data_IF_642320035705
#
_entry.id   IF_642320035705
#
_cell.length_a   1.000
_cell.length_b   1.000
_cell.length_c   1.000
_cell.angle_alpha   90.00
_cell.angle_beta   90.00
_cell.angle_gamma   90.00
#
_symmetry.space_group_name_H-M   'P 1'
#
loop_
_entity.id
_entity.type
_entity.pdbx_description
1 polymer ?
#
# COMPACT_ATOMS: atom_id res chain seq x y z
N UNK A 1 -90.72 -32.82 37.05
CA UNK A 1 -92.39 -32.63 35.93
C UNK A 1 -91.05 -31.97 35.05
N UNK A 2 -91.31 -32.57 33.80
CA UNK A 2 -91.89 -32.12 32.28
C UNK A 2 -90.57 -31.48 31.95
N UNK A 3 -89.97 -32.14 31.02
CA UNK A 3 -90.14 -32.32 29.63
C UNK A 3 -89.21 -30.99 28.61
N UNK A 4 -88.32 -31.60 27.79
CA UNK A 4 -88.43 -31.62 26.33
C UNK A 4 -88.29 -30.68 25.52
N UNK A 5 -86.96 -30.91 25.09
CA UNK A 5 -86.68 -30.98 23.45
C UNK A 5 -85.68 -30.49 22.58
N UNK A 6 -84.97 -31.65 22.20
CA UNK A 6 -84.38 -31.87 20.96
C UNK A 6 -84.31 -30.71 19.78
N UNK A 7 -83.26 -30.31 19.79
CA UNK A 7 -82.98 -30.32 18.37
C UNK A 7 -81.59 -29.91 17.38
N UNK A 8 -81.65 -31.70 16.74
CA UNK A 8 -80.55 -32.00 16.01
C UNK A 8 -80.04 -30.73 14.83
N UNK A 9 -79.14 -29.71 15.07
CA UNK A 9 -78.48 -29.45 13.49
C UNK A 9 -76.81 -30.01 13.31
N UNK A 10 -76.94 -30.66 12.20
CA UNK A 10 -75.58 -30.79 11.48
C UNK A 10 -74.90 -29.66 10.97
N UNK A 11 -73.58 -28.64 11.06
CA UNK A 11 -72.89 -28.34 10.53
C UNK A 11 -71.67 -28.04 10.66
N UNK A 12 -70.58 -28.67 10.47
CA UNK A 12 -69.31 -27.98 9.47
C UNK A 12 -68.46 -27.82 10.25
N UNK A 13 -67.43 -29.11 10.75
CA UNK A 13 -65.72 -28.39 11.00
C UNK A 13 -65.66 -27.83 9.97
N UNK A 14 -65.32 -26.52 9.86
CA UNK A 14 -64.00 -25.65 9.22
C UNK A 14 -62.83 -25.62 9.91
N UNK A 15 -61.90 -27.03 9.12
CA UNK A 15 -60.47 -26.29 9.73
C UNK A 15 -60.27 -25.49 8.76
N UNK A 16 -59.92 -24.11 9.55
CA UNK A 16 -58.65 -23.17 9.27
C UNK A 16 -57.74 -23.58 9.38
N UNK A 17 -56.88 -24.15 7.97
CA UNK A 17 -55.19 -24.22 8.04
C UNK A 17 -54.83 -22.97 8.41
N UNK A 18 -54.21 -21.98 8.63
CA UNK A 18 -53.47 -21.10 8.99
C UNK A 18 -51.79 -21.64 8.60
N UNK A 19 -51.99 -21.36 7.40
CA UNK A 19 -50.44 -21.64 6.71
C UNK A 19 -49.28 -20.24 7.14
N UNK A 20 -48.80 -20.60 8.44
CA UNK A 20 -47.68 -19.94 8.57
C UNK A 20 -46.88 -19.69 7.65
N UNK A 21 -46.59 -19.00 6.99
CA UNK A 21 -45.71 -18.87 6.02
C UNK A 21 -44.41 -18.01 6.85
N UNK A 22 -43.56 -18.82 7.60
CA UNK A 22 -42.06 -18.51 7.93
C UNK A 22 -41.46 -17.58 6.13
N UNK A 23 -41.21 -16.06 6.50
CA UNK A 23 -40.18 -15.77 5.80
C UNK A 23 -38.86 -16.02 6.46
N UNK A 24 -38.41 -16.75 5.49
CA UNK A 24 -37.21 -16.82 5.80
C UNK A 24 -35.95 -15.91 4.71
N UNK A 25 -35.87 -14.69 5.52
CA UNK A 25 -34.53 -13.64 5.28
C UNK A 25 -33.24 -14.97 5.15
N UNK A 26 -33.25 -15.48 3.93
CA UNK A 26 -31.77 -15.70 3.76
C UNK A 26 -31.10 -14.57 3.35
N UNK A 27 -30.28 -14.43 4.79
CA UNK A 27 -29.04 -13.23 4.16
C UNK A 27 -28.08 -14.23 3.39
N UNK A 28 -28.39 -13.62 1.93
CA UNK A 28 -27.53 -14.18 0.72
C UNK A 28 -25.99 -13.26 1.30
N UNK A 29 -24.73 -13.65 2.18
CA UNK A 29 -24.01 -13.03 2.55
C UNK A 29 -23.24 -13.30 1.12
N UNK A 30 -23.32 -11.93 -0.03
CA UNK A 30 -22.72 -11.78 -1.18
C UNK A 30 -21.31 -11.11 -0.53
N UNK A 31 -20.28 -11.99 -0.07
CA UNK A 31 -18.99 -11.90 -0.51
C UNK A 31 -18.43 -11.70 -1.94
N UNK A 32 -18.84 -10.52 -2.32
CA UNK A 32 -18.25 -10.12 -3.33
C UNK A 32 -16.95 -10.13 -2.98
N UNK A 33 -16.47 -10.77 -4.03
CA UNK A 33 -15.22 -10.39 -4.42
C UNK A 33 -14.51 -9.37 -4.72
N UNK A 34 -13.86 -8.78 -3.31
CA UNK A 34 -12.66 -7.80 -3.20
C UNK A 34 -11.86 -7.58 -5.13
N UNK A 35 -12.58 -6.55 -5.40
CA UNK A 35 -11.17 -6.94 -6.54
C UNK A 35 -10.26 -6.78 -6.39
N UNK A 36 -9.46 -7.95 -6.81
CA UNK A 36 -7.79 -7.67 -6.44
C UNK A 36 -7.04 -6.58 -7.64
N UNK A 37 -7.10 -6.02 -6.73
CA UNK A 37 -6.07 -4.47 -7.16
C UNK A 37 -4.38 -4.65 -8.11
N UNK A 38 -4.95 -4.98 -9.63
CA UNK A 38 -3.37 -5.30 -9.76
C UNK A 38 -2.32 -4.15 -10.08
N UNK A 39 -1.09 -4.30 -10.25
CA UNK A 39 0.17 -3.10 -10.37
C UNK A 39 -0.24 -2.13 -10.88
N UNK A 40 -1.35 -2.35 -12.40
CA UNK A 40 -1.49 -1.66 -12.97
C UNK A 40 -3.01 -0.32 -12.42
N UNK A 41 -3.34 -1.26 -12.04
CA UNK A 41 -4.79 -0.76 -11.55
C UNK A 41 -4.06 1.05 -10.28
N UNK A 42 -3.15 0.33 -9.38
CA UNK A 42 -2.27 0.89 -8.42
C UNK A 42 -1.64 2.05 -9.00
N UNK A 43 -1.28 1.84 -10.23
CA UNK A 43 -0.47 2.74 -11.21
C UNK A 43 -1.06 3.73 -11.82
N UNK A 44 -2.69 3.39 -12.48
CA UNK A 44 -3.52 3.94 -12.58
C UNK A 44 -4.25 5.15 -11.70
N UNK A 45 -4.52 4.60 -10.67
CA UNK A 45 -5.23 5.48 -9.29
C UNK A 45 -4.18 6.49 -8.86
N UNK A 46 -2.87 6.19 -8.79
CA UNK A 46 -1.94 7.44 -8.66
C UNK A 46 -1.85 8.27 -9.78
N UNK A 47 -2.02 8.01 -10.75
CA UNK A 47 -2.28 9.36 -11.82
C UNK A 47 -3.02 10.82 -11.38
N UNK A 48 -4.53 10.16 -10.47
CA UNK A 48 -5.05 11.11 -9.73
C UNK A 48 -4.79 12.28 -8.28
N UNK A 49 -3.57 11.65 -8.23
CA UNK A 49 -2.68 12.02 -6.86
C UNK A 49 -2.50 13.60 -6.55
N UNK A 50 -2.96 14.28 -5.95
CA UNK A 50 -2.20 15.96 -5.87
C UNK A 50 -1.38 15.81 -5.02
N UNK A 51 -0.32 16.45 -5.70
CA UNK A 51 1.23 16.59 -4.74
C UNK A 51 0.94 17.58 -3.72
N UNK A 52 1.42 17.38 -2.40
CA UNK A 52 2.07 18.04 -1.52
C UNK A 52 3.22 19.16 -2.12
N UNK A 53 2.46 20.52 -1.28
CA UNK A 53 3.78 21.59 -1.98
C UNK A 53 5.44 20.97 -1.28
N UNK A 54 5.49 20.23 -0.05
CA UNK A 54 6.55 19.60 0.39
C UNK A 54 7.47 18.68 -1.15
N UNK A 55 6.50 18.19 -2.36
CA UNK A 55 7.31 17.81 -3.44
C UNK A 55 7.91 18.73 -4.72
N UNK A 56 7.24 20.13 -4.39
CA UNK A 56 7.41 20.76 -5.32
C UNK A 56 8.88 20.96 -5.42
N UNK A 57 9.38 20.27 -7.22
CA UNK A 57 10.39 20.81 -7.93
C UNK A 57 11.16 21.98 -7.97
N UNK A 58 11.75 21.96 -7.73
CA UNK A 58 13.18 23.40 -8.00
C UNK A 58 12.17 24.04 -9.63
N UNK A 59 11.95 25.56 -9.41
CA UNK A 59 11.27 26.10 -10.44
C UNK A 59 12.42 25.90 -11.28
N UNK A 60 12.02 25.88 -12.67
CA UNK A 60 12.73 25.61 -14.08
C UNK A 60 11.49 25.97 -14.98
N UNK A 61 12.70 27.12 -16.10
CA UNK A 61 11.85 27.66 -17.29
C UNK A 61 11.52 26.19 -18.06
N UNK A 62 12.21 25.15 -18.44
CA UNK A 62 11.57 24.29 -19.02
C UNK A 62 10.65 23.12 -18.54
N UNK A 63 11.14 23.17 -17.47
CA UNK A 63 9.90 21.94 -16.79
C UNK A 63 10.47 20.38 -17.26
N UNK A 64 9.31 19.12 -16.15
CA UNK A 64 10.00 18.41 -15.96
C UNK A 64 9.50 17.64 -16.86
N UNK A 65 9.48 15.78 -17.27
CA UNK A 65 9.13 14.74 -17.65
C UNK A 65 8.99 14.22 -17.13
N UNK A 66 8.16 13.13 -16.94
CA UNK A 66 7.91 11.65 -16.41
C UNK A 66 8.46 10.67 -17.09
N UNK A 67 9.93 10.05 -16.69
CA UNK A 67 10.81 9.12 -17.75
C UNK A 67 9.63 7.46 -17.36
N UNK A 68 9.36 7.27 -16.18
CA UNK A 68 8.64 6.18 -15.82
C UNK A 68 8.01 6.26 -14.21
N UNK A 69 7.18 5.35 -14.52
CA UNK A 69 6.17 5.11 -13.42
C UNK A 69 6.24 3.40 -12.83
N UNK A 70 6.09 3.11 -12.01
CA UNK A 70 6.48 1.61 -11.65
C UNK A 70 5.79 1.08 -10.07
N UNK A 71 4.86 0.16 -10.24
CA UNK A 71 4.05 -0.26 -8.33
C UNK A 71 5.68 -1.06 -7.89
N UNK A 72 5.36 -1.06 -6.59
CA UNK A 72 6.00 -1.58 -6.25
C UNK A 72 6.05 -2.42 -5.24
N UNK A 73 6.16 -3.71 -4.54
CA UNK A 73 5.75 -4.91 -3.57
C UNK A 73 6.93 -5.28 -2.77
N UNK A 74 6.42 -5.22 -1.98
CA UNK A 74 8.06 -6.06 -0.94
C UNK A 74 7.97 -5.36 0.13
N UNK A 75 9.05 -5.43 1.15
CA UNK A 75 9.43 -4.94 2.38
C UNK A 75 10.00 -3.87 3.04
N UNK A 76 10.07 -3.37 3.61
CA UNK A 76 11.36 -2.39 4.46
C UNK A 76 11.53 -3.46 5.59
N UNK A 77 12.43 -3.85 5.61
CA UNK A 77 13.68 -4.47 6.41
C UNK A 77 13.79 -3.67 7.57
N UNK A 78 13.84 -4.28 8.73
CA UNK A 78 14.32 -3.26 10.58
C UNK A 78 15.21 -4.53 10.99
N UNK A 79 16.01 -3.81 12.01
CA UNK A 79 17.12 -4.35 12.79
C UNK A 79 16.82 -4.14 14.01
N UNK A 80 17.08 -4.60 15.36
CA UNK A 80 17.06 -3.94 16.41
C UNK A 80 18.27 -3.68 16.98
N UNK A 81 18.40 -2.50 17.63
CA UNK A 81 19.84 -1.86 17.69
C UNK A 81 19.38 -1.29 19.10
N UNK A 82 20.26 -1.36 20.63
CA UNK A 82 20.58 -0.49 21.18
C UNK A 82 19.73 1.25 21.44
N UNK A 83 18.79 1.25 22.41
CA UNK A 83 18.10 2.46 22.54
C UNK A 83 19.39 3.25 23.52
N UNK A 84 19.71 4.29 22.55
CA UNK A 84 20.56 5.55 23.59
C UNK A 84 20.26 5.45 25.03
N UNK A 85 20.86 6.33 25.86
CA UNK A 85 19.94 6.43 26.93
C UNK A 85 19.28 6.24 27.71
N UNK A 86 19.08 4.43 27.49
CA UNK A 86 18.12 3.68 28.46
C UNK A 86 18.39 2.81 29.61
N UNK A 87 18.18 3.10 30.75
CA UNK A 87 18.59 1.95 32.17
C UNK A 87 17.45 1.41 32.51
N UNK A 88 16.53 -0.05 32.80
CA UNK A 88 17.71 -0.69 31.81
C UNK A 88 17.48 -0.60 30.61
N UNK A 89 18.43 -1.32 29.76
CA UNK A 89 18.92 -1.57 28.54
C UNK A 89 17.49 -1.62 27.92
N UNK A 90 17.07 -1.15 26.85
CA UNK A 90 15.76 -1.23 25.74
C UNK A 90 16.34 -1.72 24.59
N UNK A 91 16.08 -1.58 23.92
CA UNK A 91 15.95 -1.86 21.89
C UNK A 91 14.86 -1.05 21.23
N UNK A 92 15.37 -0.62 20.09
CA UNK A 92 14.62 0.18 19.10
C UNK A 92 14.32 -0.61 17.68
N UNK A 93 13.75 -0.23 17.01
CA UNK A 93 13.81 -0.97 15.26
C UNK A 93 14.35 0.13 14.81
N UNK A 94 15.73 -0.58 13.71
CA UNK A 94 16.22 0.85 12.99
C UNK A 94 16.24 0.49 11.73
N UNK A 95 15.72 1.26 10.62
CA UNK A 95 15.73 0.69 9.27
C UNK A 95 16.55 0.41 8.94
N UNK A 96 16.50 -0.73 7.37
CA UNK A 96 18.02 -1.51 6.91
C UNK A 96 18.29 -0.73 6.06
N UNK A 97 16.86 -1.57 4.59
CA UNK A 97 17.04 -1.29 3.71
C UNK A 97 15.56 -1.95 3.01
N UNK A 98 15.10 -1.17 2.05
CA UNK A 98 13.93 -1.75 1.41
C UNK A 98 14.46 -2.56 0.38
N UNK A 99 13.33 -3.98 0.09
CA UNK A 99 13.42 -5.26 -1.02
C UNK A 99 12.25 -5.46 -1.06
N UNK A 100 11.88 -5.18 -2.46
CA UNK A 100 10.77 -4.84 -3.52
C UNK A 100 10.97 -5.57 -5.00
N UNK A 101 10.04 -6.00 -5.21
CA UNK A 101 9.99 -6.18 -6.71
C UNK A 101 9.38 -4.76 -7.15
N UNK A 102 9.64 -4.50 -8.76
CA UNK A 102 8.62 -3.52 -9.31
C UNK A 102 8.13 -4.34 -10.83
N UNK A 103 6.79 -3.96 -10.96
CA UNK A 103 5.93 -3.92 -11.74
C UNK A 103 5.76 -2.80 -12.69
N UNK A 104 5.91 -3.09 -13.87
CA UNK A 104 5.03 -1.31 -14.67
C UNK A 104 3.01 -1.47 -15.11
N UNK A 105 3.07 -1.16 -16.36
CA UNK A 105 1.32 -0.94 -16.08
C UNK A 105 0.52 -2.20 -17.03
N UNK A 106 1.81 -3.30 -17.53
CA UNK A 106 1.38 -4.06 -18.19
C UNK A 106 0.97 -5.42 -16.84
N UNK A 107 1.33 -5.45 -15.55
CA UNK A 107 1.82 -6.34 -14.63
C UNK A 107 2.72 -7.24 -14.37
N UNK A 108 3.93 -6.92 -15.62
CA UNK A 108 4.74 -7.28 -15.54
C UNK A 108 6.04 -7.06 -14.48
N UNK A 109 6.45 -7.97 -13.95
CA UNK A 109 7.68 -7.31 -12.86
C UNK A 109 8.99 -7.44 -13.86
N UNK A 110 9.63 -6.46 -13.86
CA UNK A 110 10.28 -5.36 -14.72
C UNK A 110 11.93 -5.26 -13.90
N UNK A 111 11.92 -4.95 -12.41
CA UNK A 111 13.14 -5.01 -11.98
C UNK A 111 12.77 -5.24 -10.26
N UNK A 112 13.48 -4.60 -9.98
CA UNK A 112 13.85 -4.59 -8.42
C UNK A 112 14.31 -3.48 -7.49
N UNK A 113 13.75 -3.19 -6.38
CA UNK A 113 14.34 -1.85 -5.82
C UNK A 113 14.91 -2.51 -4.33
N UNK A 114 15.67 -2.22 -4.08
CA UNK A 114 16.95 -2.54 -3.27
C UNK A 114 17.59 -1.09 -2.28
N UNK A 115 18.78 -1.80 -1.34
CA UNK A 115 19.54 -1.04 -0.33
C UNK A 115 20.05 0.11 -1.55
N UNK A 116 20.05 1.21 -0.98
CA UNK A 116 20.82 2.40 -1.46
C UNK A 116 20.13 3.60 -1.74
N UNK A 117 19.25 4.21 -1.95
CA UNK A 117 18.11 3.06 -2.08
C UNK A 117 18.41 3.22 -3.87
N UNK A 118 18.47 1.86 -4.37
CA UNK A 118 18.19 1.52 -5.89
C UNK A 118 17.14 0.59 -6.34
N UNK A 119 17.23 0.91 -7.90
CA UNK A 119 16.08 1.06 -8.74
C UNK A 119 17.06 0.12 -9.56
N UNK A 120 16.66 -1.17 -10.12
CA UNK A 120 17.38 -1.78 -11.20
C UNK A 120 16.20 -2.62 -12.13
N UNK A 121 16.41 -2.63 -13.30
CA UNK A 121 15.16 -3.22 -14.21
C UNK A 121 15.48 -4.19 -14.83
N UNK A 122 15.13 -4.99 -15.55
CA UNK A 122 15.53 -7.09 -15.59
C UNK A 122 16.22 -6.35 -16.96
N UNK A 123 17.27 -7.15 -17.54
CA UNK A 123 17.72 -6.35 -18.31
C UNK A 123 19.67 -5.78 -18.27
N UNK A 124 20.15 -5.09 -18.66
CA UNK A 124 21.54 -4.54 -18.69
C UNK A 124 21.26 -3.23 -19.21
N UNK A 125 22.24 -2.72 -17.57
CA UNK A 125 21.64 -1.37 -17.91
C UNK A 125 20.98 -0.01 -17.73
N UNK A 126 19.96 -0.88 -16.95
CA UNK A 126 19.31 0.39 -16.58
C UNK A 126 18.71 0.26 -14.91
N UNK A 127 19.75 1.23 -14.48
CA UNK A 127 19.74 1.47 -13.03
C UNK A 127 20.30 2.68 -12.46
N UNK A 128 19.39 3.15 -11.05
CA UNK A 128 19.26 4.28 -10.56
C UNK A 128 19.38 4.09 -9.18
N UNK A 129 20.62 5.11 -8.37
CA UNK A 129 20.17 5.24 -7.13
C UNK A 129 20.03 6.54 -6.60
N UNK A 130 19.13 6.60 -5.34
CA UNK A 130 18.45 7.56 -4.84
C UNK A 130 19.74 8.49 -3.89
N UNK A 131 19.13 9.42 -3.61
CA UNK A 131 19.49 10.14 -2.19
C UNK A 131 18.61 10.98 -1.69
N UNK A 132 18.14 11.38 -0.32
CA UNK A 132 17.40 12.30 0.26
C UNK A 132 18.16 13.28 0.28
N UNK A 133 17.31 14.73 0.47
CA UNK A 133 17.16 15.54 0.37
C UNK A 133 17.44 15.81 1.79
N UNK A 134 18.23 16.95 2.32
CA UNK A 134 18.65 17.57 3.59
C UNK A 134 18.16 19.19 3.89
N UNK A 135 17.33 19.18 4.75
CA UNK A 135 16.28 18.28 5.33
C UNK A 135 15.05 17.40 4.01
N UNK A 136 15.11 16.37 4.32
CA UNK A 136 14.77 15.44 3.70
C UNK A 136 12.59 15.90 3.37
N UNK A 137 12.35 15.84 2.18
CA UNK A 137 11.13 16.33 1.50
C UNK A 137 10.33 14.40 1.16
N UNK A 138 9.53 15.45 2.87
CA UNK A 138 8.42 14.07 2.75
C UNK A 138 6.76 14.41 2.95
N UNK A 139 6.33 13.72 3.08
CA UNK A 139 4.60 14.07 3.59
C UNK A 139 4.39 12.50 4.22
N UNK A 140 3.60 12.87 5.41
CA UNK A 140 2.31 11.76 6.06
C UNK A 140 1.37 11.57 5.37
N UNK A 141 0.88 11.03 4.37
CA UNK A 141 -0.69 10.54 4.24
C UNK A 141 -1.19 9.65 4.92
N UNK A 142 -0.78 8.70 5.24
CA UNK A 142 -1.09 7.50 6.22
C UNK A 142 0.11 7.00 7.68
N UNK A 143 -0.41 7.68 8.92
CA UNK A 143 0.04 7.56 9.60
C UNK A 143 0.59 6.00 10.19
N UNK A 144 0.01 5.18 9.26
CA UNK A 144 -0.06 3.48 9.25
C UNK A 144 1.25 2.97 8.33
N UNK A 145 1.77 4.27 7.71
CA UNK A 145 2.45 3.46 6.38
C UNK A 145 3.64 4.68 6.39
N UNK A 146 4.84 3.98 5.42
CA UNK A 146 5.85 5.16 5.66
C UNK A 146 5.71 6.18 4.86
N UNK A 147 6.19 7.31 5.19
CA UNK A 147 5.97 8.50 4.15
C UNK A 147 6.23 8.24 3.01
N UNK A 148 5.44 9.36 1.99
CA UNK A 148 5.92 9.33 0.48
C UNK A 148 7.40 10.56 0.84
N UNK A 149 8.25 10.14 -0.03
CA UNK A 149 9.46 10.63 -0.19
C UNK A 149 9.93 11.39 -1.87
N UNK A 150 10.62 12.51 -1.62
CA UNK A 150 11.30 12.92 -2.63
C UNK A 150 12.55 12.85 -2.54
N UNK A 151 13.02 11.92 -3.66
CA UNK A 151 14.54 11.83 -3.63
C UNK A 151 15.02 12.53 -5.12
N UNK A 152 16.60 12.82 -4.74
CA UNK A 152 17.42 13.16 -6.08
C UNK A 152 17.90 12.06 -6.57
N UNK A 153 18.28 11.94 -7.58
CA UNK A 153 19.64 10.95 -8.02
C UNK A 153 20.90 11.05 -7.05
N UNK A 154 21.37 10.02 -6.91
CA UNK A 154 22.84 10.13 -5.94
C UNK A 154 23.80 10.53 -7.05
N UNK A 155 24.44 12.24 -6.25
CA UNK A 155 25.60 12.23 -6.24
C UNK A 155 26.94 11.88 -6.77
N UNK A 156 27.02 11.60 -7.81
CA UNK A 156 28.47 10.78 -8.29
C UNK A 156 28.26 9.45 -8.78
N UNK A 157 26.68 9.42 -9.04
CA UNK A 157 26.20 7.43 -9.29
C UNK A 157 25.32 8.21 -10.46
N UNK A 158 25.82 8.24 -11.81
CA UNK A 158 25.05 8.50 -13.03
C UNK A 158 24.01 7.78 -13.48
N UNK A 159 22.48 7.80 -13.30
CA UNK A 159 21.71 7.23 -14.05
C UNK A 159 21.92 6.48 -15.16
N UNK A 160 21.69 5.07 -15.49
CA UNK A 160 21.66 4.36 -16.78
C UNK A 160 20.36 3.69 -17.32
N UNK A 161 20.49 3.73 -19.07
CA UNK A 161 19.54 3.08 -19.35
C UNK A 161 18.08 4.17 -19.98
N UNK A 162 17.13 3.24 -19.45
CA UNK A 162 15.97 4.16 -19.61
C UNK A 162 15.69 5.70 -18.27
N UNK A 163 16.81 5.54 -17.10
CA UNK A 163 16.73 6.46 -15.99
C UNK A 163 17.41 7.28 -16.39
N UNK A 164 18.81 7.88 -17.72
CA UNK A 164 18.99 8.33 -17.68
C UNK A 164 18.99 9.90 -17.97
N UNK A 165 19.56 10.80 -17.24
CA UNK A 165 19.09 12.23 -16.56
C UNK A 165 17.90 12.53 -16.08
N UNK A 166 17.30 11.27 -15.42
CA UNK A 166 16.35 11.07 -14.53
C UNK A 166 17.21 12.20 -12.85
N UNK A 167 16.44 13.36 -12.55
CA UNK A 167 16.87 14.03 -11.25
C UNK A 167 16.15 13.82 -10.48
N UNK A 168 15.19 13.34 -10.45
CA UNK A 168 14.45 13.23 -9.61
C UNK A 168 13.48 11.80 -9.24
N UNK A 169 13.37 11.05 -7.82
CA UNK A 169 12.47 10.05 -7.76
C UNK A 169 11.36 10.16 -6.77
N UNK A 170 10.27 10.18 -6.90
CA UNK A 170 8.87 10.32 -5.99
C UNK A 170 8.28 8.64 -5.41
N UNK A 171 9.03 8.46 -4.36
CA UNK A 171 7.79 7.78 -3.42
C UNK A 171 6.75 8.03 -2.64
N UNK A 172 5.42 7.45 -3.51
CA UNK A 172 4.49 8.01 -3.11
C UNK A 172 3.36 7.14 -3.76
N UNK A 173 1.80 7.14 -2.83
CA UNK A 173 1.05 6.11 -2.64
C UNK A 173 1.82 4.91 -1.56
N UNK A 174 2.38 5.25 -0.81
CA UNK A 174 2.66 4.36 -0.10
C UNK A 174 1.42 3.38 1.04
N UNK A 175 1.99 2.28 1.20
CA UNK A 175 0.86 1.77 1.98
C UNK A 175 2.23 0.66 3.03
N UNK A 176 1.94 0.26 4.20
CA UNK A 176 2.72 -0.02 5.10
C UNK A 176 4.14 0.27 5.18
N UNK A 177 4.45 -1.08 5.18
CA UNK A 177 6.65 -0.60 5.70
C UNK A 177 7.20 0.29 7.06
N UNK A 178 5.92 0.61 7.95
CA UNK A 178 6.19 1.20 9.03
C UNK A 178 7.24 -0.08 10.00
N UNK A 179 8.11 0.41 10.95
CA UNK A 179 8.97 -0.35 11.81
C UNK A 179 7.48 -0.82 12.81
N UNK A 180 7.58 -2.06 13.00
CA UNK A 180 6.62 -2.64 13.99
C UNK A 180 6.52 -2.13 15.62
N UNK A 181 5.18 -1.40 16.03
CA UNK A 181 5.00 -0.53 17.54
C UNK A 181 5.79 -1.19 18.63
N UNK A 182 5.56 -2.38 18.47
CA UNK A 182 5.87 -3.28 19.87
C UNK A 182 7.95 -3.36 19.84
N UNK A 183 8.29 -2.45 20.61
CA UNK A 183 9.64 -2.59 20.28
C UNK A 183 10.25 -4.07 20.33
N UNK A 184 11.69 -4.07 19.79
CA UNK A 184 12.62 -5.28 19.77
C UNK A 184 12.49 -6.10 21.25
N UNK A 185 13.06 -7.38 21.41
CA UNK A 185 12.83 -7.81 22.71
C UNK A 185 14.77 -8.22 22.99
N UNK A 186 15.28 -8.07 21.72
CA UNK A 186 16.75 -8.55 22.00
C UNK A 186 17.76 -7.86 20.80
N UNK A 187 19.05 -7.98 20.43
CA UNK A 187 19.30 -7.73 20.00
C UNK A 187 19.66 -7.92 18.43
N UNK A 188 19.02 -9.59 18.18
CA UNK A 188 19.03 -10.20 17.02
C UNK A 188 17.75 -10.22 16.00
N UNK A 189 16.79 -9.54 16.58
CA UNK A 189 15.64 -9.48 16.51
C UNK A 189 15.90 -8.16 14.91
N UNK A 190 15.17 -9.12 14.15
CA UNK A 190 14.70 -8.38 12.94
C UNK A 190 13.57 -8.25 12.21
N UNK A 191 12.75 -7.26 11.25
CA UNK A 191 11.31 -7.37 10.76
C UNK A 191 11.44 -7.14 9.29
N UNK A 192 10.71 -7.54 9.13
CA UNK A 192 10.29 -7.47 7.59
C UNK A 192 8.95 -7.22 7.53
N UNK A 193 8.91 -5.64 7.32
CA UNK A 193 7.21 -5.48 7.48
C UNK A 193 7.20 -5.05 5.49
N UNK A 194 5.60 -5.72 5.17
CA UNK A 194 5.38 -5.46 4.19
C UNK A 194 4.93 -4.13 4.10
N UNK A 195 5.40 -3.57 2.27
CA UNK A 195 5.14 -2.29 2.04
C UNK A 195 4.62 -2.61 0.09
N UNK A 196 3.71 -1.42 -0.03
CA UNK A 196 3.58 -1.04 -1.39
C UNK A 196 3.95 0.21 -1.82
N UNK A 197 4.52 0.56 -2.14
CA UNK A 197 4.38 2.27 -3.53
C UNK A 197 4.50 2.38 -4.82
N UNK A 198 4.45 3.43 -5.16
CA UNK A 198 4.02 3.85 -6.93
C UNK A 198 5.93 4.99 -6.70
N UNK A 199 6.73 4.42 -7.64
CA UNK A 199 7.98 5.38 -7.77
C UNK A 199 7.78 5.91 -9.19
N UNK A 200 7.71 7.31 -8.96
CA UNK A 200 7.62 8.01 -10.50
C UNK A 200 9.11 8.69 -10.50
N UNK A 201 9.61 8.53 -11.94
CA UNK A 201 10.85 8.94 -12.18
C UNK A 201 11.04 9.96 -13.25
N UNK A 202 11.40 11.03 -12.91
CA UNK A 202 11.20 12.48 -13.55
C UNK A 202 12.78 13.08 -13.86
N UNK A 203 12.66 13.62 -15.13
CA UNK A 203 14.04 14.64 -15.58
C UNK A 203 13.52 15.62 -15.99
N UNK A 204 14.95 16.86 -15.79
CA UNK A 204 14.85 17.82 -16.65
C UNK A 204 14.47 17.65 -18.03
N UNK A 205 13.58 18.64 -18.73
CA UNK A 205 13.41 18.63 -20.02
C UNK A 205 14.67 20.18 -19.97
N UNK A 206 15.44 20.06 -20.90
CA UNK A 206 16.95 20.74 -21.61
C UNK A 206 16.12 21.80 -22.23
#
# INVERSE_FOLDING_TARGET
MKNSNIFRRRGGRILAFVMLMGLFNACTDHDDPQPVTTPADHIQLSESLTMPDAFSLPPNQQGYERVATYFAVGVQKYKAQVKAGTSPVQYEWVFVAPEADLYDVSNAKIGIHYAGPTWKLTGPGHTIMGQAFSPAKTFSEDPNSINWLLLSNKAGQEPTGIFQGVGYIFRIATTGGRAPVTPPTDLAATADVPYTAIYRFVKRIL
#
